data_IF_772570211884
#
_entry.id   IF_772570211884
#
_cell.length_a   1.000
_cell.length_b   1.000
_cell.length_c   1.000
_cell.angle_alpha   90.00
_cell.angle_beta   90.00
_cell.angle_gamma   90.00
#
_symmetry.space_group_name_H-M   'P 1'
#
loop_
_entity.id
_entity.type
_entity.pdbx_description
1 polymer ?
#
# COMPACT_ATOMS: atom_id res chain seq x y z
N UNK A 1 -13.33 14.72 19.64
CA UNK A 1 -12.82 13.61 18.41
C UNK A 1 -11.85 12.63 18.74
N UNK A 2 -11.28 11.28 18.17
CA UNK A 2 -10.47 10.45 18.84
C UNK A 2 -9.24 10.83 17.81
N UNK A 3 -8.23 11.18 18.35
CA UNK A 3 -6.97 11.72 18.06
C UNK A 3 -6.43 10.68 16.75
N UNK A 4 -6.83 10.87 15.78
CA UNK A 4 -6.52 9.97 14.61
C UNK A 4 -4.78 9.51 14.70
N UNK A 5 -4.11 8.49 14.68
CA UNK A 5 -3.11 8.08 15.07
C UNK A 5 -2.15 7.11 14.30
N UNK A 6 -0.93 7.64 13.30
CA UNK A 6 -0.30 7.02 13.02
C UNK A 6 -1.09 5.61 12.46
N UNK A 7 -0.56 4.85 13.66
CA UNK A 7 -1.15 2.91 13.95
C UNK A 7 -2.77 2.95 12.87
N UNK A 8 -3.36 4.19 12.83
CA UNK A 8 -4.68 3.86 12.44
C UNK A 8 -4.50 3.95 11.06
N UNK A 9 -3.57 4.76 10.13
CA UNK A 9 -3.58 4.88 8.97
C UNK A 9 -2.88 3.44 8.41
N UNK A 10 -1.76 2.89 8.84
CA UNK A 10 -0.78 1.89 9.27
C UNK A 10 -1.98 0.15 9.17
N UNK A 11 -2.46 0.35 9.92
CA UNK A 11 -4.04 -0.80 10.43
C UNK A 11 -4.55 -0.51 9.24
N UNK A 12 -5.29 -0.10 8.87
CA UNK A 12 -6.09 0.29 7.78
C UNK A 12 -5.19 0.10 6.20
N UNK A 13 -3.68 -0.03 5.98
CA UNK A 13 -3.53 -0.35 4.98
C UNK A 13 -3.12 -1.80 4.81
N UNK A 14 -2.97 -2.44 5.93
CA UNK A 14 -3.17 -4.00 6.67
C UNK A 14 -4.06 -4.19 6.19
N UNK A 15 -5.32 -4.06 6.82
CA UNK A 15 -6.38 -4.31 6.48
C UNK A 15 -7.05 -4.84 5.00
N UNK A 16 -6.75 -3.76 4.16
CA UNK A 16 -6.73 -3.30 2.94
C UNK A 16 -5.98 -3.98 2.36
N UNK A 17 -4.78 -4.67 2.26
CA UNK A 17 -4.01 -5.60 1.51
C UNK A 17 -4.28 -6.74 1.78
N UNK A 18 -5.11 -7.10 3.00
CA UNK A 18 -5.84 -8.22 3.70
C UNK A 18 -6.85 -8.41 2.37
N UNK A 19 -7.67 -7.66 2.37
CA UNK A 19 -8.73 -8.02 1.97
C UNK A 19 -8.72 -7.64 0.52
N UNK A 20 -7.53 -6.77 -0.15
CA UNK A 20 -7.11 -7.39 -1.67
C UNK A 20 -6.41 -8.75 -1.88
N UNK A 21 -5.73 -9.33 -0.88
CA UNK A 21 -5.49 -10.76 -0.90
C UNK A 21 -4.20 -10.61 -1.77
N UNK A 22 -3.03 -9.45 -1.29
CA UNK A 22 -1.94 -9.26 -1.29
C UNK A 22 -0.65 -10.09 -0.51
N UNK A 23 -1.56 -9.98 0.78
CA UNK A 23 -0.91 -10.65 2.30
C UNK A 23 -2.17 -11.71 2.72
N UNK A 24 -1.39 -11.94 3.57
CA UNK A 24 -2.81 -12.95 4.44
C UNK A 24 -2.64 -12.55 5.66
N UNK A 25 -3.76 -12.65 6.61
CA UNK A 25 -3.84 -12.60 8.09
C UNK A 25 -2.93 -13.25 8.60
N UNK A 26 -2.00 -14.09 8.60
CA UNK A 26 -0.87 -14.64 9.58
C UNK A 26 0.20 -13.67 8.83
N UNK A 27 0.13 -12.89 7.95
CA UNK A 27 1.56 -12.03 7.84
C UNK A 27 1.75 -10.90 8.35
N UNK A 28 0.34 -10.27 8.72
CA UNK A 28 0.09 -8.65 9.59
C UNK A 28 1.02 -8.86 10.48
N UNK A 29 1.68 -9.40 11.59
CA UNK A 29 2.42 -8.99 12.50
C UNK A 29 3.78 -8.71 11.80
N UNK A 30 4.06 -9.83 11.05
CA UNK A 30 5.54 -9.13 10.38
C UNK A 30 5.70 -7.66 9.38
N UNK A 31 4.76 -7.73 8.92
CA UNK A 31 4.38 -6.64 8.05
C UNK A 31 4.34 -5.55 8.62
N UNK A 32 3.31 -5.55 9.76
CA UNK A 32 3.14 -4.35 10.59
C UNK A 32 4.95 -4.00 11.69
N UNK A 33 5.53 -5.05 11.78
CA UNK A 33 6.93 -4.65 12.39
C UNK A 33 7.85 -3.75 11.34
N UNK A 34 7.69 -4.26 9.88
CA UNK A 34 8.52 -3.41 8.60
C UNK A 34 7.84 -2.02 8.82
N UNK A 35 6.56 -1.54 8.84
CA UNK A 35 6.04 -0.56 8.12
C UNK A 35 6.59 0.39 9.88
N UNK A 36 6.36 -0.35 11.38
CA UNK A 36 6.89 0.82 12.09
C UNK A 36 8.13 0.67 12.32
N UNK A 37 9.41 0.08 11.81
CA UNK A 37 11.05 0.27 11.37
C UNK A 37 10.56 1.37 10.17
N UNK A 38 9.89 1.94 9.05
CA UNK A 38 9.93 2.20 8.39
C UNK A 38 9.45 4.00 8.59
N UNK A 39 9.03 3.46 9.83
CA UNK A 39 8.14 4.79 10.77
C UNK A 39 8.52 5.01 11.33
N UNK A 40 10.04 4.38 12.54
CA UNK A 40 10.73 4.70 13.26
C UNK A 40 9.50 4.60 14.48
N UNK A 41 8.90 4.21 14.51
CA UNK A 41 7.59 3.59 15.80
C UNK A 41 8.53 2.39 16.72
N UNK A 42 8.66 3.12 17.80
CA UNK A 42 9.51 2.31 19.04
C UNK A 42 8.00 1.43 19.63
N UNK A 43 6.68 1.65 19.71
CA UNK A 43 5.35 0.96 20.33
C UNK A 43 4.28 1.35 19.47
N UNK A 44 3.40 -0.21 19.49
CA UNK A 44 2.66 0.05 18.86
C UNK A 44 1.06 0.49 20.04
N UNK A 45 0.44 1.52 19.63
CA UNK A 45 -0.98 1.30 20.25
C UNK A 45 -1.96 0.63 19.60
N UNK A 46 -3.09 0.60 20.60
CA UNK A 46 -4.30 -0.23 19.87
C UNK A 46 -5.10 1.05 18.79
N UNK A 47 -4.70 1.22 17.46
CA UNK A 47 -5.95 1.99 16.64
C UNK A 47 -6.84 1.71 16.89
N UNK A 48 -7.60 3.50 16.70
CA UNK A 48 -8.57 3.81 16.31
C UNK A 48 -9.44 2.87 15.19
N UNK A 49 -10.75 2.98 15.12
CA UNK A 49 -11.06 2.63 13.30
C UNK A 49 -11.62 4.01 12.58
N UNK A 50 -10.94 4.33 11.41
CA UNK A 50 -10.98 5.04 10.68
C UNK A 50 -11.01 4.67 9.06
N UNK A 51 -12.35 5.38 8.53
CA UNK A 51 -12.75 4.84 7.12
C UNK A 51 -11.78 6.08 6.25
N UNK A 52 -11.39 5.27 5.16
CA UNK A 52 -10.94 5.71 4.73
C UNK A 52 -11.54 5.56 2.67
N UNK A 53 -11.47 6.71 2.61
CA UNK A 53 -12.31 6.69 0.52
C UNK A 53 -11.54 6.13 -0.09
N UNK A 54 -9.87 5.97 -0.33
CA UNK A 54 -9.19 5.04 -1.28
C UNK A 54 -7.24 4.64 -0.30
N UNK A 55 -6.61 3.67 -1.35
CA UNK A 55 -5.48 3.72 -0.65
C UNK A 55 -4.19 4.76 -1.03
N UNK A 56 -4.74 5.63 -1.66
CA UNK A 56 -3.84 6.83 -1.99
C UNK A 56 -4.06 8.11 -0.71
N UNK A 57 -5.12 7.54 0.01
CA UNK A 57 -5.75 8.67 1.01
C UNK A 57 -5.24 8.08 2.30
N UNK A 58 -4.87 6.37 2.45
CA UNK A 58 -4.54 5.88 3.44
C UNK A 58 -2.51 6.06 3.46
N UNK A 59 -1.94 6.11 2.17
CA UNK A 59 -0.85 6.63 1.61
C UNK A 59 -0.14 7.83 1.65
N UNK A 60 -1.27 8.89 1.31
CA UNK A 60 -0.78 10.27 1.70
C UNK A 60 -0.69 10.64 3.52
N UNK A 61 -1.54 10.24 4.01
CA UNK A 61 -1.49 10.19 5.72
C UNK A 61 -0.16 9.87 6.23
N UNK A 62 0.24 8.37 5.49
CA UNK A 62 1.67 8.04 6.12
C UNK A 62 2.92 8.65 5.60
N UNK A 63 2.40 9.17 4.39
CA UNK A 63 4.14 9.63 3.70
C UNK A 63 4.04 11.04 4.35
N UNK A 64 2.33 11.75 4.77
CA UNK A 64 2.82 12.91 5.50
C UNK A 64 3.45 13.01 6.87
N UNK A 65 2.98 12.09 7.52
CA UNK A 65 3.65 11.97 8.80
C UNK A 65 4.87 11.56 8.68
N UNK A 66 5.37 11.05 7.46
CA UNK A 66 6.89 10.48 7.66
C UNK A 66 7.94 11.99 7.18
N UNK A 67 7.03 12.99 6.22
CA UNK A 67 7.76 13.97 6.47
C UNK A 67 7.55 14.84 7.43
N UNK A 68 7.01 14.87 8.17
CA UNK A 68 6.74 15.88 9.38
C UNK A 68 6.98 15.38 10.69
N UNK A 69 7.83 14.03 10.64
CA UNK A 69 8.75 13.61 11.49
C UNK A 69 10.06 13.32 11.21
N UNK A 70 10.73 14.30 9.97
CA UNK A 70 11.98 14.26 8.91
C UNK A 70 12.17 13.06 8.78
N UNK A 71 11.19 11.79 8.54
CA UNK A 71 12.33 10.65 8.33
C UNK A 71 12.44 10.63 6.84
N UNK A 72 11.50 11.55 6.10
CA UNK A 72 11.95 11.34 4.83
C UNK A 72 12.06 12.77 4.53
N UNK A 73 12.68 13.46 3.63
CA UNK A 73 12.93 14.92 3.41
C UNK A 73 11.54 15.74 2.64
N UNK A 74 11.37 16.33 2.66
CA UNK A 74 10.15 17.32 2.23
C UNK A 74 10.29 17.00 0.76
N UNK A 75 9.89 16.74 -0.33
CA UNK A 75 10.18 16.37 -1.54
C UNK A 75 9.17 15.43 -2.53
N UNK A 76 8.38 15.97 -3.27
CA UNK A 76 7.51 14.84 -3.97
C UNK A 76 8.53 14.00 -4.61
N UNK A 77 9.66 13.71 -4.98
CA UNK A 77 10.50 12.88 -5.34
C UNK A 77 10.31 11.74 -3.92
N UNK A 78 10.86 12.25 -2.83
CA UNK A 78 11.22 11.48 -1.64
C UNK A 78 9.99 10.80 -1.47
N UNK A 79 8.67 11.95 -1.33
CA UNK A 79 7.38 11.03 -1.14
C UNK A 79 6.90 9.74 -1.59
N UNK A 80 7.40 10.08 -3.57
CA UNK A 80 6.98 9.07 -4.13
C UNK A 80 8.27 7.52 -4.06
N UNK A 81 9.33 7.60 -3.49
CA UNK A 81 10.22 6.61 -3.26
C UNK A 81 9.98 5.80 -2.32
N UNK A 82 8.77 7.19 -0.67
CA UNK A 82 8.29 5.77 0.51
C UNK A 82 7.69 5.37 0.25
N UNK A 83 6.46 6.11 -0.58
CA UNK A 83 5.41 5.39 -0.90
C UNK A 83 5.45 3.60 -1.55
N UNK A 84 6.48 4.08 -2.35
CA UNK A 84 6.76 2.88 -3.09
C UNK A 84 7.10 1.54 -2.54
N UNK A 85 7.98 2.41 -1.20
CA UNK A 85 8.65 0.99 -0.45
C UNK A 85 7.70 0.88 0.35
N UNK A 86 6.74 1.56 1.04
CA UNK A 86 5.53 1.35 1.65
C UNK A 86 5.14 0.01 1.12
N UNK A 87 4.33 0.18 -0.11
CA UNK A 87 4.06 -0.94 -1.25
C UNK A 87 4.66 -2.11 -1.56
N UNK A 88 5.93 -1.86 -1.72
CA UNK A 88 6.61 -3.35 -1.45
C UNK A 88 6.75 -3.77 -0.31
N UNK A 89 6.23 -4.27 0.54
CA UNK A 89 5.98 -4.75 1.49
C UNK A 89 5.23 -5.50 1.51
N UNK A 90 3.93 -5.16 0.57
CA UNK A 90 3.06 -6.14 0.00
C UNK A 90 2.72 -6.69 -0.90
N UNK A 91 3.96 -6.38 -1.77
CA UNK A 91 4.25 -7.00 -3.17
C UNK A 91 5.15 -7.91 -3.09
N UNK A 92 4.77 -8.89 -3.60
CA UNK A 92 5.18 -10.37 -3.51
C UNK A 92 6.56 -10.27 -4.85
N UNK A 93 7.01 -11.32 -4.13
CA UNK A 93 8.54 -11.28 -4.97
C UNK A 93 8.31 -11.87 -6.52
N UNK A 94 9.23 -11.28 -7.64
CA UNK A 94 8.98 -11.16 -8.95
C UNK A 94 8.53 -12.50 -9.48
N UNK A 95 9.49 -13.55 -8.79
CA UNK A 95 9.02 -15.16 -9.06
C UNK A 95 7.93 -15.56 -9.10
N UNK A 96 7.59 -15.26 -7.86
CA UNK A 96 5.78 -15.45 -7.18
C UNK A 96 4.46 -14.92 -7.89
N UNK A 97 4.87 -13.56 -8.12
CA UNK A 97 4.06 -13.03 -9.18
C UNK A 97 3.88 -13.52 -10.61
N UNK A 98 5.16 -13.82 -10.99
CA UNK A 98 5.32 -14.62 -12.21
C UNK A 98 4.36 -16.47 -11.92
N UNK A 99 4.72 -17.07 -11.12
CA UNK A 99 3.96 -18.16 -11.37
C UNK A 99 2.95 -18.21 -10.74
N UNK A 100 2.14 -17.36 -10.31
CA UNK A 100 0.46 -17.10 -10.43
C UNK A 100 0.30 -16.54 -11.90
N UNK A 101 1.02 -15.51 -12.55
CA UNK A 101 0.72 -15.26 -13.77
C UNK A 101 0.68 -16.35 -14.68
N UNK A 102 1.80 -17.52 -14.80
CA UNK A 102 1.78 -18.53 -15.51
C UNK A 102 1.20 -19.60 -15.00
N UNK A 103 0.23 -19.69 -14.09
CA UNK A 103 -1.18 -20.72 -13.60
C UNK A 103 -2.41 -20.02 -13.92
N UNK A 104 -2.28 -18.79 -14.25
CA UNK A 104 -3.86 -18.35 -14.59
C UNK A 104 -3.58 -18.39 -16.43
N UNK A 105 -2.33 -18.02 -16.78
CA UNK A 105 -2.16 -18.11 -18.44
C UNK A 105 -2.66 -19.60 -18.76
N UNK A 106 -2.00 -20.90 -18.32
CA UNK A 106 -2.67 -21.96 -18.60
C UNK A 106 -4.12 -22.33 -18.76
N UNK A 107 -5.10 -21.40 -18.01
CA UNK A 107 -6.56 -21.63 -18.42
C UNK A 107 -6.91 -20.37 -19.24
N UNK A 108 -6.38 -19.46 -19.18
CA UNK A 108 -6.60 -18.61 -20.54
C UNK A 108 -5.59 -17.04 -20.42
N UNK A 109 -5.04 -16.72 -21.20
CA UNK A 109 -4.50 -15.42 -21.55
C UNK A 109 -4.79 -14.50 -21.00
N UNK A 110 -6.81 -14.38 -21.06
CA UNK A 110 -7.30 -12.88 -20.87
C UNK A 110 -7.24 -13.69 -19.27
N UNK A 111 -7.45 -14.76 -18.61
CA UNK A 111 -7.65 -14.65 -16.95
C UNK A 111 -6.20 -13.84 -16.29
N UNK A 112 -4.92 -14.30 -17.19
CA UNK A 112 -3.67 -13.68 -16.57
C UNK A 112 -3.54 -12.28 -16.54
N UNK A 113 -4.09 -12.35 -17.95
CA UNK A 113 -3.77 -10.22 -17.94
C UNK A 113 -4.93 -9.67 -16.94
N UNK A 114 -6.10 -10.22 -16.85
CA UNK A 114 -7.43 -9.45 -15.66
C UNK A 114 -6.41 -9.60 -14.43
N UNK A 115 -6.06 -10.86 -14.08
CA UNK A 115 -5.41 -10.91 -12.64
C UNK A 115 -4.35 -9.69 -12.84
N UNK A 116 -3.62 -9.52 -13.61
CA UNK A 116 -1.92 -8.65 -13.42
C UNK A 116 -2.70 -7.63 -13.44
N UNK A 117 -3.16 -7.28 -14.60
CA UNK A 117 -3.81 -5.66 -14.45
C UNK A 117 -4.54 -5.16 -12.67
N UNK A 118 -5.97 -6.37 -12.05
CA UNK A 118 -6.07 -6.15 -10.58
C UNK A 118 -4.83 -6.02 -9.61
N UNK A 119 -3.87 -6.96 -9.63
CA UNK A 119 -2.80 -7.00 -8.99
C UNK A 119 -2.27 -5.87 -8.87
N UNK A 120 -1.53 -5.17 -10.50
CA UNK A 120 -1.09 -4.00 -10.47
C UNK A 120 -1.51 -2.40 -9.86
N UNK A 121 -2.82 -2.57 -9.79
CA UNK A 121 -4.22 -1.55 -9.51
C UNK A 121 -3.75 -1.76 -7.68
N UNK A 122 -3.84 -2.97 -7.63
CA UNK A 122 -4.06 -3.19 -5.81
C UNK A 122 -2.66 -2.84 -4.84
N UNK A 123 -1.73 -3.10 -5.53
CA UNK A 123 -0.22 -2.72 -5.30
C UNK A 123 0.32 -1.54 -5.31
N UNK A 124 -0.75 -0.44 -5.93
CA UNK A 124 -0.74 0.81 -6.66
C UNK A 124 0.30 1.29 -7.56
N UNK A 125 0.99 0.28 -8.49
CA UNK A 125 2.16 0.03 -9.34
C UNK A 125 1.20 1.28 -10.28
N UNK A 126 0.09 0.96 -10.59
CA UNK A 126 -1.05 1.21 -11.42
C UNK A 126 -1.70 2.23 -10.68
N UNK A 127 -0.75 3.72 -10.48
CA UNK A 127 -1.32 4.87 -9.76
C UNK A 127 -2.37 5.47 -9.97
N UNK A 128 -3.99 5.16 -10.28
CA UNK A 128 -5.13 5.46 -10.59
C UNK A 128 -5.64 6.09 -9.79
N UNK A 129 -5.58 6.63 -9.07
CA UNK A 129 -5.80 7.84 -8.33
C UNK A 129 -5.66 9.25 -8.76
N UNK A 130 -3.82 9.48 -8.92
CA UNK A 130 -3.05 10.15 -9.32
C UNK A 130 -3.56 10.16 -10.93
N UNK A 131 -3.43 9.03 -11.77
CA UNK A 131 -4.37 9.35 -13.26
C UNK A 131 -5.55 10.07 -13.39
N UNK A 132 -6.29 9.93 -12.63
CA UNK A 132 -8.07 10.23 -12.06
C UNK A 132 -7.29 11.62 -11.78
N UNK A 133 -6.63 12.20 -11.18
CA UNK A 133 -6.55 13.60 -10.53
C UNK A 133 -5.80 14.72 -12.04
N UNK A 134 -4.74 14.12 -12.81
CA UNK A 134 -4.21 14.26 -14.01
C UNK A 134 -5.01 14.23 -14.70
N UNK A 135 -6.49 14.25 -14.92
CA UNK A 135 -7.40 14.33 -16.02
C UNK A 135 -7.77 15.59 -16.70
N UNK A 136 -6.91 16.39 -17.05
CA UNK A 136 -6.89 18.12 -17.44
C UNK A 136 -7.15 18.07 -18.95
N UNK A 137 -8.23 17.70 -19.39
CA UNK A 137 -8.72 17.85 -20.97
C UNK A 137 -9.75 19.54 -20.70
N UNK A 138 -8.50 20.27 -21.55
CA UNK A 138 -9.35 21.96 -22.56
C UNK A 138 -9.01 21.82 -23.32
#
# INVERSE_FOLDING_TARGET
MAETTIETAVQALIDYAVAKSLITEDDEICVRNYLMDMLKLEKWEKPSVKEYGSVDEILDEIVDFAVEKEIIPQSNAWRDLFDTRIMGVFTGMPHEVNAKFKEKYAKSPKEATDWYYAYSEDTNYVRKGRIAKDIRWK
#
